data_IF_368697927907
#
_entry.id   IF_368697927907
#
_cell.length_a   1.000
_cell.length_b   1.000
_cell.length_c   1.000
_cell.angle_alpha   90.00
_cell.angle_beta   90.00
_cell.angle_gamma   90.00
#
_symmetry.space_group_name_H-M   'P 1'
#
loop_
_entity.id
_entity.type
_entity.pdbx_description
1 polymer ?
#
# COMPACT_ATOMS: atom_id res chain seq x y z
N UNK A 1 33.93 11.44 -5.64
CA UNK A 1 33.54 10.37 -4.63
C UNK A 1 33.80 9.21 -5.28
N UNK A 2 34.04 8.61 -4.37
CA UNK A 2 34.85 6.90 -4.84
C UNK A 2 34.04 5.40 -4.39
N UNK A 3 34.31 4.86 -5.12
CA UNK A 3 33.40 3.52 -5.59
C UNK A 3 32.92 3.07 -3.55
N UNK A 4 34.57 3.01 -2.68
CA UNK A 4 34.29 2.80 -1.61
C UNK A 4 33.58 3.84 -0.52
N UNK A 5 33.44 4.81 -0.75
CA UNK A 5 32.49 6.25 -0.53
C UNK A 5 31.22 5.78 -0.39
N UNK A 6 30.52 5.21 -1.81
CA UNK A 6 29.55 4.85 -2.32
C UNK A 6 28.88 3.62 -1.81
N UNK A 7 29.91 2.34 -1.07
CA UNK A 7 29.66 1.35 -0.79
C UNK A 7 28.91 1.86 0.35
N UNK A 8 29.90 2.17 1.45
CA UNK A 8 29.91 2.75 2.93
C UNK A 8 28.73 4.14 2.98
N UNK A 9 28.43 4.53 2.22
CA UNK A 9 27.10 5.55 1.93
C UNK A 9 25.45 4.69 1.70
N UNK A 10 25.90 3.45 1.07
CA UNK A 10 24.76 2.31 0.68
C UNK A 10 24.68 1.22 1.97
N UNK A 11 25.62 1.39 3.21
CA UNK A 11 24.64 0.27 4.07
C UNK A 11 24.19 1.41 4.92
N UNK A 12 24.37 2.78 4.99
CA UNK A 12 23.02 3.49 6.01
C UNK A 12 21.72 3.57 5.32
N UNK A 13 20.64 3.35 5.79
CA UNK A 13 19.68 3.20 5.34
C UNK A 13 18.84 4.58 4.36
N UNK A 14 18.80 5.16 5.35
CA UNK A 14 18.97 6.85 5.05
C UNK A 14 19.61 7.23 3.38
N UNK A 15 21.27 7.08 3.91
CA UNK A 15 21.59 7.64 2.43
C UNK A 15 21.88 6.56 1.20
N UNK A 16 21.74 5.55 1.15
CA UNK A 16 20.93 4.22 0.71
C UNK A 16 19.73 4.65 -0.47
N UNK A 17 18.75 5.62 0.55
CA UNK A 17 17.35 5.84 0.26
C UNK A 17 17.25 7.29 -0.14
N UNK A 18 18.99 8.26 -0.40
CA UNK A 18 18.83 9.57 -1.02
C UNK A 18 19.34 8.82 -2.27
N UNK A 19 20.34 8.07 -2.38
CA UNK A 19 20.74 7.60 -3.38
C UNK A 19 19.71 7.38 -4.63
N UNK A 20 18.95 6.25 -3.96
CA UNK A 20 18.12 5.78 -4.85
C UNK A 20 17.46 6.59 -5.29
N UNK A 21 17.02 7.40 -4.87
CA UNK A 21 16.20 8.96 -5.34
C UNK A 21 17.20 9.66 -6.76
N UNK A 22 18.10 9.66 -6.48
CA UNK A 22 18.63 10.58 -7.57
C UNK A 22 18.65 10.04 -9.16
N UNK A 23 18.35 10.97 -10.19
CA UNK A 23 17.92 10.58 -11.60
C UNK A 23 18.96 11.73 -12.21
N UNK A 24 20.25 10.91 -12.36
CA UNK A 24 21.48 11.63 -13.06
C UNK A 24 21.45 11.18 -14.49
N UNK A 25 22.00 12.52 -14.94
CA UNK A 25 22.27 12.76 -16.51
C UNK A 25 23.60 12.24 -17.01
N UNK A 26 23.93 11.03 -17.74
CA UNK A 26 25.20 11.24 -18.11
C UNK A 26 25.30 10.59 -19.47
N UNK A 27 26.63 10.53 -19.77
CA UNK A 27 26.56 10.18 -21.46
C UNK A 27 26.78 8.66 -21.53
N UNK A 28 26.08 8.11 -22.25
CA UNK A 28 25.70 6.51 -22.51
C UNK A 28 26.95 5.80 -22.86
N UNK A 29 27.09 4.79 -22.19
CA UNK A 29 28.03 3.64 -22.43
C UNK A 29 28.03 2.76 -23.91
N UNK A 30 26.43 3.08 -24.05
CA UNK A 30 25.66 2.82 -25.67
C UNK A 30 26.16 3.50 -26.81
N UNK A 31 27.00 5.15 -26.87
CA UNK A 31 27.04 5.76 -27.40
C UNK A 31 28.31 5.71 -27.47
N UNK A 32 29.18 5.37 -28.61
CA UNK A 32 30.70 5.01 -29.02
C UNK A 32 31.24 6.50 -29.05
N UNK A 33 32.53 6.94 -28.03
CA UNK A 33 33.12 8.18 -27.97
C UNK A 33 34.97 7.57 -28.29
N UNK A 34 35.44 7.83 -28.68
CA UNK A 34 36.75 6.67 -28.26
C UNK A 34 37.63 7.68 -27.25
N UNK A 35 37.61 9.02 -27.41
CA UNK A 35 38.06 9.57 -25.54
C UNK A 35 37.85 9.84 -24.41
N UNK A 36 36.69 8.78 -24.58
CA UNK A 36 35.93 8.98 -23.05
C UNK A 36 36.61 7.27 -22.84
N UNK A 37 36.61 6.26 -23.49
CA UNK A 37 37.49 4.82 -23.43
C UNK A 37 38.43 5.32 -23.21
N UNK A 38 39.10 5.65 -24.00
CA UNK A 38 40.70 6.54 -23.92
C UNK A 38 41.03 6.64 -22.22
N UNK A 39 40.51 7.81 -21.88
CA UNK A 39 40.30 8.23 -20.62
C UNK A 39 40.09 7.02 -19.30
N UNK A 40 40.23 6.24 -19.81
CA UNK A 40 40.09 4.99 -18.96
C UNK A 40 41.39 4.07 -19.24
N UNK A 41 42.32 4.49 -20.26
CA UNK A 41 43.59 3.44 -20.29
C UNK A 41 44.43 3.27 -19.10
N UNK A 42 44.86 4.70 -18.47
CA UNK A 42 45.37 4.46 -17.46
C UNK A 42 44.93 3.26 -16.66
N UNK A 43 43.88 3.12 -16.13
CA UNK A 43 42.82 2.73 -14.99
C UNK A 43 43.16 0.76 -15.30
N UNK A 44 42.86 0.68 -16.63
CA UNK A 44 43.10 -0.38 -17.80
C UNK A 44 44.15 -1.05 -17.45
N UNK A 45 45.00 -0.03 -16.82
CA UNK A 45 46.44 -0.44 -17.58
C UNK A 45 47.00 -0.94 -18.48
N UNK A 46 46.59 -0.01 -19.84
CA UNK A 46 46.82 0.27 -21.21
C UNK A 46 47.89 1.36 -21.20
N UNK A 47 49.11 1.18 -21.67
CA UNK A 47 50.00 2.47 -22.18
C UNK A 47 50.62 2.07 -23.30
N UNK A 48 50.91 3.39 -24.08
CA UNK A 48 51.44 3.75 -25.57
C UNK A 48 52.68 2.70 -25.66
N UNK A 49 53.60 2.61 -24.69
CA UNK A 49 54.80 1.34 -24.46
C UNK A 49 54.45 -0.05 -24.19
N UNK A 50 53.51 -0.16 -23.33
CA UNK A 50 53.05 -1.12 -22.92
C UNK A 50 51.37 -1.43 -23.24
N UNK A 51 51.14 -1.84 -24.02
CA UNK A 51 49.71 -1.89 -24.41
C UNK A 51 48.71 -3.04 -24.02
N UNK A 52 48.07 -2.92 -23.12
CA UNK A 52 46.99 -3.69 -22.76
C UNK A 52 45.78 -4.75 -24.27
N UNK A 53 46.52 -5.68 -24.73
CA UNK A 53 45.93 -6.12 -25.63
C UNK A 53 44.05 -6.54 -24.97
N UNK A 54 43.47 -7.16 -24.31
CA UNK A 54 42.47 -7.37 -23.86
C UNK A 54 41.79 -6.25 -23.69
N UNK A 55 42.28 -5.18 -23.43
CA UNK A 55 41.32 -3.54 -22.99
C UNK A 55 41.15 -3.01 -24.17
N UNK A 56 41.99 -3.19 -25.40
CA UNK A 56 42.08 -2.31 -26.96
C UNK A 56 40.82 -3.78 -27.83
N UNK A 57 40.95 -5.22 -27.52
CA UNK A 57 39.99 -5.62 -27.90
C UNK A 57 38.64 -5.29 -27.10
N UNK A 58 38.55 -5.01 -26.04
CA UNK A 58 37.26 -4.78 -25.19
C UNK A 58 36.91 -3.37 -26.03
N UNK A 59 37.32 -2.31 -26.16
CA UNK A 59 37.35 -1.10 -26.88
C UNK A 59 36.79 -1.01 -28.31
N UNK A 60 37.31 -2.53 -29.20
CA UNK A 60 36.56 -2.58 -30.30
C UNK A 60 35.37 -3.42 -30.36
N UNK A 61 35.21 -4.48 -29.05
CA UNK A 61 33.76 -4.94 -29.03
C UNK A 61 32.57 -3.81 -28.39
N UNK A 62 33.05 -2.85 -27.56
CA UNK A 62 32.25 -1.95 -27.11
C UNK A 62 31.65 -0.88 -28.49
N UNK A 63 32.76 -0.42 -28.97
CA UNK A 63 32.82 0.08 -30.75
C UNK A 63 31.35 -0.42 -30.74
N UNK A 64 31.47 -2.00 -31.77
CA UNK A 64 30.87 -2.62 -31.95
C UNK A 64 29.13 -3.16 -31.45
N UNK A 65 29.04 -3.04 -30.36
CA UNK A 65 27.83 -3.06 -29.88
C UNK A 65 27.45 -2.11 -29.21
N UNK A 66 27.99 -0.64 -29.60
CA UNK A 66 27.15 0.34 -29.73
C UNK A 66 26.43 0.78 -30.76
N UNK A 67 25.41 0.82 -30.32
CA UNK A 67 23.68 0.95 -31.04
C UNK A 67 23.20 2.61 -31.35
N UNK A 68 23.68 3.59 -30.22
CA UNK A 68 23.19 4.73 -30.41
C UNK A 68 22.98 5.85 -31.41
N UNK A 69 24.50 5.97 -31.94
CA UNK A 69 24.53 6.32 -33.35
C UNK A 69 23.83 5.95 -34.40
N UNK A 70 23.13 4.30 -34.11
CA UNK A 70 22.14 4.51 -35.41
C UNK A 70 20.51 4.31 -35.14
N UNK A 71 20.22 5.48 -34.51
CA UNK A 71 18.97 5.51 -33.98
C UNK A 71 18.45 7.09 -33.68
N UNK A 72 19.26 7.85 -34.31
CA UNK A 72 19.18 9.46 -33.46
C UNK A 72 17.54 10.08 -33.64
N UNK A 73 17.07 10.92 -32.89
CA UNK A 73 15.75 11.38 -33.14
C UNK A 73 14.62 10.30 -33.62
N UNK A 74 15.18 8.82 -33.26
CA UNK A 74 13.79 7.84 -33.51
C UNK A 74 13.11 8.08 -32.04
N UNK A 75 12.26 7.61 -31.52
CA UNK A 75 11.50 7.34 -30.40
C UNK A 75 11.68 7.94 -29.33
N UNK A 76 11.75 8.98 -29.36
CA UNK A 76 12.27 10.23 -28.70
C UNK A 76 13.18 10.26 -28.16
N UNK A 77 14.76 9.05 -28.41
CA UNK A 77 16.14 9.09 -27.85
C UNK A 77 16.65 10.62 -28.12
N UNK A 78 17.30 10.92 -27.68
CA UNK A 78 18.42 12.23 -27.90
C UNK A 78 19.72 11.81 -28.59
N UNK A 79 19.96 12.96 -29.85
CA UNK A 79 21.17 12.31 -30.86
C UNK A 79 22.29 13.06 -29.68
N UNK A 80 22.29 13.31 -28.53
CA UNK A 80 23.44 13.91 -27.66
C UNK A 80 24.09 12.25 -27.12
N UNK A 81 23.88 11.36 -26.96
CA UNK A 81 24.68 10.30 -26.50
C UNK A 81 24.50 9.82 -24.94
N UNK A 82 23.10 11.57 -24.42
CA UNK A 82 23.16 11.58 -23.26
C UNK A 82 21.77 10.35 -22.56
N UNK A 83 21.65 9.93 -21.43
CA UNK A 83 21.08 9.09 -20.74
C UNK A 83 21.20 9.67 -19.36
N UNK A 84 19.07 9.44 -19.18
CA UNK A 84 19.01 9.53 -17.57
C UNK A 84 18.71 8.32 -17.10
N UNK A 85 19.61 8.01 -15.81
CA UNK A 85 19.54 7.10 -15.34
C UNK A 85 18.42 7.01 -13.98
N UNK A 86 18.00 6.35 -13.68
CA UNK A 86 17.44 6.08 -12.39
C UNK A 86 17.08 4.84 -12.20
N UNK A 87 16.99 4.69 -10.20
CA UNK A 87 16.52 3.28 -9.74
C UNK A 87 15.38 2.85 -10.03
N UNK A 88 14.27 2.02 -10.47
CA UNK A 88 13.16 1.79 -10.71
C UNK A 88 12.28 1.43 -9.95
N UNK A 89 12.74 0.55 -9.29
CA UNK A 89 12.21 0.24 -7.96
C UNK A 89 12.18 1.28 -6.91
N UNK A 90 12.98 2.20 -6.50
CA UNK A 90 12.77 3.68 -6.39
C UNK A 90 11.63 4.38 -6.76
N UNK A 91 11.82 4.62 -7.70
CA UNK A 91 10.58 5.10 -8.65
C UNK A 91 8.80 4.86 -8.44
N UNK A 92 9.11 3.20 -8.62
CA UNK A 92 7.64 2.84 -8.31
C UNK A 92 7.61 2.91 -6.63
N UNK A 93 8.26 3.09 -5.77
CA UNK A 93 7.78 3.23 -4.56
C UNK A 93 7.36 4.75 -4.00
N UNK A 94 8.12 5.55 -4.90
CA UNK A 94 7.93 6.42 -4.80
C UNK A 94 6.37 7.50 -5.30
N UNK A 95 6.03 6.51 -6.48
CA UNK A 95 4.63 6.44 -7.22
C UNK A 95 3.99 5.92 -6.22
N UNK A 96 3.81 4.87 -5.37
CA UNK A 96 2.93 3.80 -4.47
C UNK A 96 3.00 5.18 -2.68
N UNK A 97 3.66 5.62 -2.92
CA UNK A 97 4.31 6.68 -1.58
C UNK A 97 2.66 8.00 -2.22
N UNK A 98 3.32 8.39 -3.61
CA UNK A 98 2.29 9.56 -4.31
C UNK A 98 0.64 9.00 -4.25
N UNK A 99 0.78 8.12 -4.49
CA UNK A 99 -0.85 7.29 -4.64
C UNK A 99 -1.41 6.89 -3.15
N UNK A 100 -0.42 6.90 -2.04
CA UNK A 100 -0.41 7.16 -0.51
C UNK A 100 -0.69 8.36 0.13
N UNK A 101 -0.45 9.59 -0.78
CA UNK A 101 -0.63 11.28 -0.67
C UNK A 101 -2.07 11.33 -0.47
N UNK A 102 -2.95 10.33 -1.13
CA UNK A 102 -4.50 11.27 -0.75
C UNK A 102 -4.68 10.38 0.88
N UNK A 103 -4.68 11.64 1.50
CA UNK A 103 -5.32 11.86 3.03
C UNK A 103 -7.04 11.30 2.66
N UNK A 104 -7.61 11.39 1.86
CA UNK A 104 -8.94 10.91 1.95
C UNK A 104 -8.91 9.22 1.36
N UNK A 105 -10.10 9.28 2.20
CA UNK A 105 -10.97 7.41 2.08
C UNK A 105 -11.39 7.38 0.75
N UNK A 106 -10.89 6.23 -0.08
CA UNK A 106 -10.65 6.12 -1.37
C UNK A 106 -12.31 5.71 -1.29
N UNK A 107 -12.42 4.51 -0.87
CA UNK A 107 -13.54 3.20 -0.75
C UNK A 107 -13.90 3.68 0.45
N UNK A 108 -15.20 2.89 0.54
CA UNK A 108 -15.35 2.53 2.17
C UNK A 108 -15.90 3.58 3.27
N UNK A 109 -16.01 4.87 2.75
CA UNK A 109 -16.81 5.88 3.57
C UNK A 109 -17.80 5.52 5.02
N UNK A 110 -18.60 5.23 4.45
CA UNK A 110 -19.73 4.46 5.77
C UNK A 110 -19.06 3.76 6.54
N UNK A 111 -17.95 2.76 5.75
CA UNK A 111 -17.45 1.80 7.06
C UNK A 111 -16.43 2.69 7.69
N UNK A 112 -15.96 3.39 7.23
CA UNK A 112 -14.88 4.38 7.66
C UNK A 112 -15.83 4.84 9.04
N UNK A 113 -16.65 5.81 8.81
CA UNK A 113 -17.46 6.94 9.63
C UNK A 113 -17.95 5.90 11.48
N UNK A 114 -18.67 4.67 10.55
CA UNK A 114 -18.99 3.45 11.66
C UNK A 114 -17.68 2.96 12.49
N UNK A 115 -16.41 2.84 11.87
CA UNK A 115 -15.34 2.31 12.99
C UNK A 115 -14.57 2.56 13.73
N UNK A 116 -15.58 2.99 14.95
CA UNK A 116 -14.21 3.95 16.06
C UNK A 116 -14.41 5.62 15.80
N UNK A 117 -13.90 6.30 16.28
CA UNK A 117 -14.45 8.03 16.50
C UNK A 117 -12.82 8.56 16.83
N UNK A 118 -12.67 9.90 16.30
CA UNK A 118 -11.71 10.35 17.37
C UNK A 118 -11.75 11.67 18.03
N UNK A 119 -12.67 11.27 18.96
CA UNK A 119 -13.01 11.49 20.22
C UNK A 119 -12.13 11.18 21.46
N UNK A 120 -10.91 11.68 22.09
CA UNK A 120 -10.10 11.16 22.88
C UNK A 120 -10.53 10.56 24.13
N UNK A 121 -11.56 10.96 24.35
CA UNK A 121 -12.67 10.02 25.65
C UNK A 121 -13.53 9.30 25.30
N UNK A 122 -13.71 8.74 24.36
CA UNK A 122 -14.44 8.03 23.79
C UNK A 122 -14.09 6.76 24.04
N UNK A 123 -14.44 5.28 24.69
CA UNK A 123 -14.34 3.99 24.75
C UNK A 123 -13.95 3.57 23.04
N UNK A 124 -14.45 4.57 22.52
CA UNK A 124 -14.13 4.17 20.34
C UNK A 124 -13.44 4.44 20.16
N UNK A 125 -12.40 5.31 21.26
CA UNK A 125 -11.29 6.61 20.46
C UNK A 125 -10.32 5.58 19.24
N UNK A 126 -10.05 5.50 18.36
CA UNK A 126 -9.22 4.59 17.45
C UNK A 126 -7.97 5.05 16.83
N UNK A 127 -7.75 5.98 17.30
CA UNK A 127 -5.68 6.58 17.34
C UNK A 127 -5.02 5.78 18.00
N UNK A 128 -5.19 4.96 18.40
CA UNK A 128 -4.66 4.80 19.81
C UNK A 128 -4.50 2.83 19.41
N UNK A 129 -3.04 2.14 19.82
CA UNK A 129 -3.82 0.36 19.88
C UNK A 129 -4.72 -0.13 20.91
N UNK A 130 -5.23 -0.99 20.52
CA UNK A 130 -6.39 -1.37 21.52
C UNK A 130 -6.76 -2.73 20.91
N UNK A 131 -7.87 -3.29 22.12
CA UNK A 131 -7.70 -5.03 21.77
C UNK A 131 -9.80 -5.08 21.80
N UNK A 132 -10.59 -5.28 20.57
CA UNK A 132 -11.18 -5.79 20.50
C UNK A 132 -11.98 -6.48 21.28
N UNK A 133 -11.46 -6.87 22.26
CA UNK A 133 -12.55 -8.02 23.11
C UNK A 133 -12.56 -9.16 22.89
N UNK A 134 -12.32 -9.60 22.11
CA UNK A 134 -12.57 -11.35 21.25
C UNK A 134 -10.86 -12.21 21.10
N UNK A 135 -11.39 -13.87 21.18
CA UNK A 135 -10.03 -14.24 21.23
C UNK A 135 -9.28 -14.31 20.14
N UNK A 136 -10.16 -14.14 18.97
CA UNK A 136 -9.92 -14.36 17.64
C UNK A 136 -8.90 -13.34 17.07
N UNK A 137 -9.43 -12.09 17.82
CA UNK A 137 -9.26 -10.60 17.00
C UNK A 137 -7.19 -10.42 18.24
N UNK A 138 -6.62 -9.63 17.37
CA UNK A 138 -5.09 -9.43 17.54
C UNK A 138 -5.55 -7.71 18.01
N UNK A 139 -4.00 -6.96 18.41
CA UNK A 139 -4.14 -5.73 18.60
C UNK A 139 -4.12 -4.74 17.58
N UNK A 140 -5.34 -4.20 17.42
CA UNK A 140 -5.61 -2.99 16.60
C UNK A 140 -5.45 -1.86 16.96
N UNK A 141 -5.34 -1.44 15.60
CA UNK A 141 -5.07 0.36 15.61
C UNK A 141 -6.13 1.23 14.16
N UNK A 142 -6.09 2.21 14.56
CA UNK A 142 -7.16 2.86 13.56
C UNK A 142 -8.39 2.22 13.61
N UNK A 143 -9.61 2.11 12.29
CA UNK A 143 -10.07 1.85 12.05
C UNK A 143 -10.53 0.31 11.62
N UNK A 144 -10.09 -0.57 12.45
CA UNK A 144 -9.60 -2.14 12.24
C UNK A 144 -8.85 -2.62 11.83
N UNK A 145 -7.04 -1.93 11.41
CA UNK A 145 -6.75 -2.70 11.08
C UNK A 145 -5.46 -3.82 12.75
N UNK A 146 -5.92 -4.67 12.33
CA UNK A 146 -5.78 -6.39 13.47
C UNK A 146 -3.95 -6.75 12.75
N UNK A 147 -3.32 -6.76 14.14
CA UNK A 147 -1.81 -7.06 14.04
C UNK A 147 -1.96 -8.22 14.00
N UNK A 148 -2.99 -9.46 14.71
CA UNK A 148 -3.21 -10.89 14.76
C UNK A 148 -2.37 -11.90 13.93
N UNK A 149 -2.60 -11.40 12.71
CA UNK A 149 -2.27 -12.69 11.62
C UNK A 149 -1.27 -11.94 10.62
N UNK A 150 -0.83 -10.81 10.67
CA UNK A 150 0.21 -10.21 10.07
C UNK A 150 1.62 -10.36 10.95
N UNK A 151 2.63 -10.20 9.64
CA UNK A 151 4.04 -10.41 10.18
C UNK A 151 4.64 -9.09 11.23
N UNK A 152 6.03 -9.33 11.69
CA UNK A 152 6.50 -8.18 12.04
C UNK A 152 6.70 -7.55 10.98
N UNK A 153 7.30 -7.26 10.06
CA UNK A 153 8.04 -6.69 8.54
C UNK A 153 6.74 -5.95 7.84
N UNK A 154 5.80 -6.93 7.85
CA UNK A 154 4.27 -6.41 6.99
C UNK A 154 3.95 -4.81 7.99
N UNK A 155 3.64 -5.43 9.48
CA UNK A 155 3.38 -4.15 10.48
C UNK A 155 3.91 -2.79 10.31
N UNK A 156 5.13 -3.30 10.00
CA UNK A 156 6.20 -2.00 9.96
C UNK A 156 6.34 -0.79 8.61
N UNK A 157 6.25 -2.16 7.48
CA UNK A 157 5.97 -1.18 6.31
C UNK A 157 5.03 -0.11 6.26
N UNK A 158 3.84 -1.12 6.38
CA UNK A 158 2.59 -0.45 6.63
C UNK A 158 2.39 1.19 7.57
N UNK A 159 3.08 0.38 8.80
CA UNK A 159 3.10 1.75 9.46
C UNK A 159 3.90 2.90 9.21
N UNK A 160 5.66 2.89 8.41
CA UNK A 160 5.99 3.66 7.71
C UNK A 160 5.97 4.19 6.56
N UNK A 161 4.87 3.34 5.98
CA UNK A 161 4.06 3.79 4.52
C UNK A 161 2.89 4.90 4.57
N UNK A 162 2.54 4.52 5.82
CA UNK A 162 1.38 5.60 6.57
C UNK A 162 1.95 6.75 7.06
N UNK A 163 3.41 6.84 7.27
CA UNK A 163 3.89 8.12 7.33
C UNK A 163 4.32 8.32 9.10
N UNK A 164 3.57 7.14 9.73
CA UNK A 164 4.39 6.78 11.39
C UNK A 164 5.65 6.79 11.57
N UNK A 165 6.61 7.70 12.18
CA UNK A 165 8.07 7.53 12.35
C UNK A 165 8.42 6.07 12.84
N UNK A 166 9.84 6.17 11.90
CA UNK A 166 10.53 4.40 13.01
C UNK A 166 10.30 4.21 13.96
N UNK A 167 10.46 4.91 15.31
CA UNK A 167 10.60 4.71 16.32
C UNK A 167 9.12 4.18 17.03
N UNK A 168 8.00 4.35 16.88
CA UNK A 168 6.34 4.74 16.68
C UNK A 168 6.06 2.91 16.05
N UNK A 169 6.80 3.37 14.80
CA UNK A 169 6.44 1.89 13.88
C UNK A 169 6.92 1.03 14.26
N UNK A 170 8.15 0.64 14.80
CA UNK A 170 8.79 -0.49 15.44
C UNK A 170 8.24 -0.75 16.72
N UNK A 171 7.69 0.07 17.58
CA UNK A 171 6.92 -0.63 18.73
C UNK A 171 5.81 -1.22 18.10
N UNK A 172 4.91 -0.37 17.16
CA UNK A 172 3.93 -0.81 17.19
C UNK A 172 3.93 -2.27 16.48
N UNK A 173 5.09 -2.58 15.91
CA UNK A 173 5.35 -4.26 14.89
C UNK A 173 5.33 -5.27 15.74
N UNK A 174 6.32 -4.62 17.06
CA UNK A 174 5.90 -5.93 18.20
C UNK A 174 4.82 -6.77 18.49
N UNK A 175 3.26 -6.04 18.15
CA UNK A 175 2.22 -6.53 18.27
C UNK A 175 2.00 -7.45 17.28
N UNK A 176 2.77 -8.02 16.67
CA UNK A 176 2.69 -9.37 15.77
C UNK A 176 2.17 -10.49 16.09
N UNK A 177 1.09 -11.41 15.14
CA UNK A 177 0.83 -12.52 15.79
C UNK A 177 0.37 -12.82 17.28
N UNK A 178 -0.01 -11.65 18.03
CA UNK A 178 -0.39 -11.33 19.65
C UNK A 178 -2.04 -11.41 19.26
N UNK A 179 -2.53 -12.32 19.60
CA UNK A 179 -4.22 -12.70 19.54
C UNK A 179 -5.12 -12.69 21.35
N UNK A 180 -5.84 -12.27 21.76
CA UNK A 180 -7.05 -12.77 22.75
C UNK A 180 -6.15 -11.80 23.70
N UNK A 181 -5.89 -12.94 24.88
CA UNK A 181 -4.94 -12.52 26.32
C UNK A 181 -3.80 -11.95 25.90
N UNK A 182 -3.00 -12.03 25.14
CA UNK A 182 -1.62 -11.89 25.36
C UNK A 182 -2.11 -10.72 23.91
N UNK A 183 -2.90 -10.27 23.13
CA UNK A 183 -2.90 -9.51 22.76
C UNK A 183 -3.82 -8.01 23.41
N UNK A 184 -4.17 -8.50 24.67
CA UNK A 184 -5.39 -7.67 25.58
C UNK A 184 -3.67 -7.19 26.35
N UNK A 185 -2.96 -7.70 27.30
CA UNK A 185 -1.98 -7.44 27.65
C UNK A 185 -0.72 -6.24 26.74
N UNK A 186 -0.28 -6.75 26.21
CA UNK A 186 0.43 -6.00 25.13
C UNK A 186 -0.26 -4.64 25.05
N UNK A 187 -1.48 -4.77 24.82
CA UNK A 187 -1.99 -2.95 24.86
C UNK A 187 -1.90 -2.54 26.36
N UNK A 188 -2.32 -3.28 27.60
CA UNK A 188 -2.01 -2.36 28.74
C UNK A 188 -0.78 -2.38 28.85
N UNK A 189 0.61 -2.84 28.50
CA UNK A 189 1.53 -2.12 28.84
C UNK A 189 2.38 -1.41 28.04
N UNK A 190 1.74 -1.23 26.83
CA UNK A 190 2.78 -0.73 25.20
C UNK A 190 2.07 0.90 24.72
N UNK A 191 0.22 0.98 25.19
CA UNK A 191 -0.61 1.86 24.82
C UNK A 191 -0.48 2.93 24.61
N UNK A 192 0.23 3.37 26.25
CA UNK A 192 0.60 5.04 26.94
C UNK A 192 1.77 5.14 25.78
N UNK A 193 3.36 4.05 25.64
CA UNK A 193 4.09 4.28 25.30
C UNK A 193 4.36 3.97 23.64
N UNK A 194 3.42 3.82 23.20
CA UNK A 194 3.25 4.02 21.36
C UNK A 194 2.51 4.88 21.29
N UNK A 195 1.89 5.84 22.40
CA UNK A 195 0.72 7.10 21.66
C UNK A 195 -0.02 6.87 20.78
N UNK A 196 -0.06 7.87 20.09
CA UNK A 196 -1.19 7.96 19.54
C UNK A 196 -1.12 8.40 17.69
N UNK A 197 -1.83 7.90 16.91
CA UNK A 197 -1.06 8.32 15.45
C UNK A 197 -2.15 9.62 14.96
N UNK A 198 -2.04 10.24 13.92
CA UNK A 198 -2.56 11.41 13.36
C UNK A 198 -4.01 11.11 12.30
N UNK A 199 -4.80 12.00 11.97
CA UNK A 199 -6.15 10.97 11.61
C UNK A 199 -5.84 10.96 10.32
N UNK A 200 -4.21 11.36 9.21
CA UNK A 200 -4.26 10.90 8.47
C UNK A 200 -3.82 9.34 8.10
N UNK A 201 -2.80 9.00 9.26
CA UNK A 201 -2.47 8.24 9.42
C UNK A 201 -3.56 7.19 9.15
N UNK A 202 -4.41 7.42 10.27
CA UNK A 202 -5.66 6.58 10.34
C UNK A 202 -6.43 6.15 9.31
N UNK A 203 -6.35 6.93 8.15
CA UNK A 203 -7.12 7.05 7.16
C UNK A 203 -6.58 6.16 5.75
N UNK A 204 -5.03 6.20 6.45
CA UNK A 204 -3.81 5.63 5.57
C UNK A 204 -4.07 3.46 5.90
N UNK A 205 -4.01 3.64 6.82
CA UNK A 205 -4.32 2.53 7.55
C UNK A 205 -5.32 1.58 6.86
N UNK A 206 -6.20 2.40 6.93
CA UNK A 206 -7.65 1.66 6.68
C UNK A 206 -7.51 1.48 5.20
N UNK A 207 -6.94 2.70 4.24
CA UNK A 207 -7.06 2.52 2.96
C UNK A 207 -5.95 1.06 2.38
N UNK A 208 -5.01 0.84 3.10
CA UNK A 208 -4.56 -0.39 3.24
C UNK A 208 -4.98 -1.67 3.81
N UNK A 209 -6.50 -2.37 4.29
CA UNK A 209 -7.16 -3.20 4.68
C UNK A 209 -8.44 -3.26 3.49
N UNK A 210 -9.08 -2.20 3.33
CA UNK A 210 -10.22 -1.88 3.03
C UNK A 210 -10.54 -2.90 1.41
N UNK A 211 -9.73 -2.74 0.41
CA UNK A 211 -9.46 -3.29 -0.56
C UNK A 211 -9.99 -5.28 -0.78
N UNK A 212 -9.20 -5.72 0.52
CA UNK A 212 -9.23 -7.32 0.93
C UNK A 212 -10.86 -7.36 1.17
N UNK A 213 -11.36 -6.34 2.07
CA UNK A 213 -12.97 -6.52 2.13
C UNK A 213 -13.94 -6.25 1.07
N UNK A 214 -13.05 -5.58 0.03
CA UNK A 214 -14.25 -5.51 -1.14
C UNK A 214 -14.26 -6.85 -1.71
N UNK A 215 -13.23 -7.62 -2.11
CA UNK A 215 -12.10 -8.79 -2.46
C UNK A 215 -13.62 -9.71 -1.71
N UNK A 216 -13.84 -10.18 -0.21
CA UNK A 216 -14.53 -10.60 0.34
C UNK A 216 -15.88 -10.29 -0.06
N UNK A 217 -16.66 -9.68 0.06
CA UNK A 217 -17.90 -8.71 -0.46
C UNK A 217 -18.28 -9.57 -1.75
N UNK A 218 -17.59 -9.03 -3.02
CA UNK A 218 -17.20 -9.70 -3.61
C UNK A 218 -17.70 -11.27 -3.43
N UNK A 219 -16.99 -11.93 -3.33
CA UNK A 219 -16.56 -13.67 -3.20
C UNK A 219 -17.92 -13.67 -2.16
N UNK A 220 -18.21 -13.29 -1.44
CA UNK A 220 -18.94 -13.45 -0.39
C UNK A 220 -20.92 -13.12 -1.29
N UNK A 221 -20.73 -12.26 -2.11
CA UNK A 221 -22.10 -12.00 -3.02
C UNK A 221 -22.66 -13.12 -4.09
N UNK A 222 -20.92 -13.37 -4.89
CA UNK A 222 -21.20 -14.68 -5.94
C UNK A 222 -21.79 -15.67 -5.32
N UNK A 223 -20.83 -16.17 -4.16
CA UNK A 223 -20.94 -17.65 -3.62
C UNK A 223 -22.94 -17.26 -3.13
N UNK A 224 -23.20 -16.53 -2.49
CA UNK A 224 -24.87 -16.59 -1.93
C UNK A 224 -25.56 -15.84 -2.87
N UNK A 225 -25.74 -15.65 -4.21
CA UNK A 225 -26.39 -15.28 -5.08
C UNK A 225 -26.36 -16.10 -5.95
N UNK A 226 -25.07 -16.88 -6.52
CA UNK A 226 -24.97 -17.70 -7.40
C UNK A 226 -26.31 -18.12 -8.74
N UNK A 227 -27.14 -19.03 -7.51
CA UNK A 227 -28.42 -19.26 -7.96
C UNK A 227 -29.61 -18.21 -8.82
N UNK A 228 -29.65 -17.49 -8.05
CA UNK A 228 -30.86 -16.20 -8.18
C UNK A 228 -30.72 -15.51 -9.44
N UNK A 229 -32.44 -16.41 -10.12
CA UNK A 229 -32.01 -15.18 -11.74
C UNK A 229 -32.58 -13.72 -11.56
N UNK A 230 -32.67 -13.60 -10.77
CA UNK A 230 -32.59 -11.93 -10.72
C UNK A 230 -31.79 -10.92 -10.15
N UNK A 231 -30.65 -11.68 -10.10
CA UNK A 231 -29.49 -11.14 -9.60
C UNK A 231 -28.79 -10.05 -10.52
N UNK A 232 -28.22 -9.35 -10.45
CA UNK A 232 -27.51 -8.14 -11.10
C UNK A 232 -25.96 -8.32 -10.38
N UNK A 233 -25.14 -8.70 -11.78
CA UNK A 233 -23.93 -8.44 -11.94
C UNK A 233 -23.24 -7.11 -10.64
N UNK A 234 -22.17 -7.78 -9.84
CA UNK A 234 -21.69 -7.12 -8.90
C UNK A 234 -20.95 -5.97 -9.38
N UNK A 235 -20.50 -5.93 -10.83
CA UNK A 235 -20.27 -4.18 -11.23
C UNK A 235 -21.48 -3.45 -11.85
N UNK A 236 -22.30 -4.14 -11.87
CA UNK A 236 -23.56 -3.55 -12.46
C UNK A 236 -24.76 -2.72 -11.21
N UNK A 237 -23.95 -3.14 -10.10
CA UNK A 237 -24.65 -2.94 -8.69
C UNK A 237 -24.63 -1.27 -8.68
N UNK A 238 -25.34 -0.67 -8.19
CA UNK A 238 -25.16 0.72 -7.53
C UNK A 238 -24.12 1.10 -6.50
N UNK A 239 -22.96 1.76 -6.49
CA UNK A 239 -21.74 2.56 -5.75
C UNK A 239 -22.63 1.79 -4.20
N UNK A 240 -23.48 2.78 -3.76
CA UNK A 240 -23.87 2.99 -2.18
C UNK A 240 -24.65 1.60 -2.00
N UNK A 241 -24.86 0.68 -3.09
CA UNK A 241 -25.73 -0.58 -2.52
C UNK A 241 -24.30 -1.34 -2.61
N UNK A 242 -23.33 -1.49 -3.00
CA UNK A 242 -22.23 -1.85 -2.80
C UNK A 242 -21.60 -1.63 -1.60
N UNK A 243 -21.57 -0.22 -1.06
CA UNK A 243 -20.55 -0.17 -0.32
C UNK A 243 -21.52 -0.60 1.37
N UNK A 244 -22.57 -0.48 1.04
CA UNK A 244 -23.22 -1.25 2.12
C UNK A 244 -23.25 -2.90 2.19
N UNK A 245 -23.22 -3.55 1.08
CA UNK A 245 -22.75 -5.09 1.30
C UNK A 245 -21.06 -5.43 1.71
N UNK A 246 -20.81 -4.34 1.10
CA UNK A 246 -19.12 -4.76 1.53
C UNK A 246 -19.38 -4.03 3.65
N UNK A 247 -19.72 -2.77 3.90
CA UNK A 247 -20.04 -3.00 5.04
C UNK A 247 -20.77 -4.46 6.42
N UNK A 248 -21.09 -4.71 5.62
CA UNK A 248 -21.63 -6.10 6.20
C UNK A 248 -21.10 -6.95 6.35
N UNK A 249 -20.09 -7.39 5.13
CA UNK A 249 -19.22 -8.13 5.67
C UNK A 249 -17.51 -7.85 6.02
N UNK A 250 -17.75 -6.13 6.40
CA UNK A 250 -16.72 -5.87 7.29
C UNK A 250 -17.20 -6.14 8.57
N UNK A 251 -18.42 -5.78 9.26
CA UNK A 251 -19.24 -6.16 10.34
C UNK A 251 -19.43 -7.90 11.07
N UNK A 252 -18.85 -8.96 9.88
CA UNK A 252 -18.94 -9.91 9.74
C UNK A 252 -20.17 -10.85 9.68
N UNK A 253 -20.96 -9.59 8.73
CA UNK A 253 -22.16 -11.13 8.35
C UNK A 253 -21.65 -11.07 7.18
N UNK A 254 -21.39 -12.92 7.17
CA UNK A 254 -20.88 -13.44 6.30
C UNK A 254 -21.25 -14.76 6.00
N UNK A 255 -21.83 -15.37 7.28
CA UNK A 255 -22.24 -16.79 7.32
C UNK A 255 -23.36 -17.21 6.67
N UNK A 256 -24.14 -16.68 5.85
CA UNK A 256 -26.03 -16.42 5.70
C UNK A 256 -26.23 -15.77 4.40
N UNK A 257 -27.18 -16.07 3.40
CA UNK A 257 -27.32 -15.63 2.47
C UNK A 257 -27.77 -13.80 2.72
N UNK A 258 -28.59 -14.07 3.58
CA UNK A 258 -29.64 -12.84 3.66
C UNK A 258 -29.40 -11.65 3.39
N UNK A 259 -27.83 -10.84 3.94
CA UNK A 259 -27.45 -9.41 3.54
C UNK A 259 -27.17 -9.62 2.07
N UNK A 260 -26.44 -10.86 1.41
CA UNK A 260 -26.07 -10.47 -0.16
C UNK A 260 -27.24 -10.53 -0.83
N UNK A 261 -28.20 -11.51 -0.68
CA UNK A 261 -29.66 -11.31 -1.51
C UNK A 261 -30.34 -10.48 -0.93
N UNK A 262 -30.29 -8.96 -0.27
CA UNK A 262 -31.08 -8.34 0.28
C UNK A 262 -30.71 -7.08 -0.77
N UNK A 263 -29.39 -7.05 -1.31
CA UNK A 263 -28.78 -6.22 -2.08
C UNK A 263 -28.70 -6.62 -3.86
N UNK A 264 -29.12 -7.67 -3.97
CA UNK A 264 -28.78 -8.40 -5.50
C UNK A 264 -29.93 -7.74 -6.70
N UNK A 265 -30.58 -7.53 -6.07
CA UNK A 265 -31.68 -7.04 -7.11
C UNK A 265 -31.13 -5.63 -7.37
N UNK A 266 -30.43 -4.59 -7.19
CA UNK A 266 -30.19 -3.34 -7.33
C UNK A 266 -31.40 -2.40 -6.69
N UNK A 267 -31.90 -2.89 -5.65
CA UNK A 267 -32.91 -1.95 -5.02
C UNK A 267 -32.88 -1.18 -3.91
N UNK A 268 -32.36 -0.07 -3.60
CA UNK A 268 -32.26 0.74 -2.53
C UNK A 268 -33.51 0.64 -1.53
N UNK A 269 -34.64 0.29 -1.64
CA UNK A 269 -36.06 0.25 -1.24
C UNK A 269 -36.09 -1.00 -0.06
N UNK A 270 -35.75 -2.56 -0.95
CA UNK A 270 -35.57 -3.61 -0.58
C UNK A 270 -34.49 -3.67 0.40
N UNK A 271 -33.43 -3.10 0.05
CA UNK A 271 -32.16 -3.43 1.19
C UNK A 271 -32.37 -2.26 2.63
N UNK A 272 -32.57 -1.06 2.40
CA UNK A 272 -33.26 -0.09 3.05
C UNK A 272 -34.26 -1.27 4.04
N UNK A 273 -35.31 -1.90 3.59
CA UNK A 273 -36.36 -2.74 4.10
C UNK A 273 -35.85 -3.65 5.36
N UNK A 274 -34.94 -4.51 4.60
CA UNK A 274 -33.94 -5.76 5.19
C UNK A 274 -33.14 -5.14 6.15
N UNK A 275 -32.68 -4.35 5.95
CA UNK A 275 -31.55 -3.64 7.38
C UNK A 275 -32.81 -2.89 8.33
N UNK A 276 -33.96 -2.61 8.42
CA UNK A 276 -35.00 -1.91 9.19
C UNK A 276 -35.61 -2.78 10.06
N UNK A 277 -35.68 -3.88 9.25
CA UNK A 277 -36.97 -4.86 9.89
C UNK A 277 -35.61 -6.43 10.19
N UNK A 278 -34.67 -6.43 9.97
CA UNK A 278 -33.54 -7.78 10.40
C UNK A 278 -33.50 -7.10 11.72
N UNK A 279 -33.78 -7.96 13.05
CA UNK A 279 -33.09 -7.66 14.40
C UNK A 279 -31.70 -7.22 14.53
N UNK A 280 -31.61 -8.54 13.75
CA UNK A 280 -29.68 -8.60 13.87
C UNK A 280 -28.72 -7.55 13.47
N UNK A 281 -29.73 -7.33 12.54
CA UNK A 281 -28.95 -5.76 11.54
C UNK A 281 -29.01 -4.43 12.29
N UNK A 282 -30.58 -4.60 12.52
CA UNK A 282 -31.12 -2.95 12.75
C UNK A 282 -30.32 -2.34 14.24
N UNK A 283 -29.99 -3.65 14.98
CA UNK A 283 -29.57 -3.00 16.15
C UNK A 283 -27.99 -2.58 16.60
N UNK A 284 -27.36 -2.50 14.88
CA UNK A 284 -26.22 -1.80 14.63
C UNK A 284 -26.29 -0.06 14.01
N UNK A 285 -27.63 -0.23 13.46
CA UNK A 285 -28.17 1.24 12.45
C UNK A 285 -28.11 2.47 13.08
N UNK A 286 -28.16 2.68 14.60
CA UNK A 286 -27.59 4.35 15.43
C UNK A 286 -25.96 4.53 14.94
N UNK A 287 -24.76 3.50 14.94
CA UNK A 287 -23.51 3.63 14.76
C UNK A 287 -23.19 3.76 12.95
N UNK A 288 -24.10 2.61 12.32
CA UNK A 288 -23.55 2.14 10.84
C UNK A 288 -24.35 3.24 10.10
N UNK A 289 -25.49 3.67 10.19
CA UNK A 289 -26.51 5.14 9.62
C UNK A 289 -26.28 4.12 8.00
N UNK A 290 -26.89 2.94 7.60
CA UNK A 290 -26.94 2.49 6.33
C UNK A 290 -28.58 3.22 5.81
N UNK A 291 -29.16 2.44 6.22
CA UNK A 291 -30.85 2.59 5.90
C UNK A 291 -30.46 3.95 5.87
N UNK A 292 -29.63 5.21 6.22
CA UNK A 292 -29.65 6.93 6.10
C UNK A 292 -28.91 6.95 5.05
N UNK A 293 -27.78 6.22 4.31
CA UNK A 293 -26.95 6.59 3.54
C UNK A 293 -27.60 5.82 2.38
N UNK A 294 -28.36 5.01 2.60
CA UNK A 294 -29.04 4.46 0.88
C UNK A 294 -30.41 5.46 0.25
N UNK A 295 -30.50 6.09 1.49
CA UNK A 295 -31.71 7.38 1.31
C UNK A 295 -31.22 8.63 0.57
N UNK A 296 -30.24 8.66 1.27
CA UNK A 296 -29.52 9.78 1.04
C UNK A 296 -28.60 10.42 -0.42
N UNK A 297 -28.37 9.00 -1.09
CA UNK A 297 -27.65 8.99 -2.26
C UNK A 297 -28.75 7.90 -3.34
#
# INVERSE_FOLDING_TARGET
MTSQEIQVALEKPCHAQSISQLVTRHESEWFWNAARWDELDELMGHRSDDPNQDWAEEKNRIKTLSWWGDIPGRYSISADGKAWHFQPLALIDIFSTVARANHTISEGRITFDAEGNNIPTSPFFSRVIHWPGNNLSGVTLGRGYDMGSRTEIEIYDHMTSAGIAHDQATKIAQAHGKKGLIAQQFVRENKSSIGQITPEQEILLFNIIYPNYVDRAISNYDHWTASEPDRTDWNALDQVIRDVLVDFVYQGFTKGPNPMKAGMRNDKAELIRYIENTPAIRQYEPGRNRARYLRNN
#
